data_IF_531147166502
#
_entry.id   IF_531147166502
#
_cell.length_a   1.000
_cell.length_b   1.000
_cell.length_c   1.000
_cell.angle_alpha   90.00
_cell.angle_beta   90.00
_cell.angle_gamma   90.00
#
_symmetry.space_group_name_H-M   'P 1'
#
loop_
_entity.id
_entity.type
_entity.pdbx_description
1 polymer ?
#
# COMPACT_ATOMS: atom_id res chain seq x y z
N UNK A 1 15.48 27.61 -12.23
CA UNK A 1 15.16 26.72 -13.95
C UNK A 1 16.49 25.13 -13.75
N UNK A 2 16.36 24.53 -13.12
CA UNK A 2 16.67 23.53 -12.94
C UNK A 2 16.11 22.24 -14.23
N UNK A 3 16.60 22.12 -14.94
CA UNK A 3 16.03 21.12 -16.47
C UNK A 3 16.59 19.86 -15.41
N UNK A 4 15.67 18.96 -15.59
CA UNK A 4 15.96 17.58 -14.86
C UNK A 4 15.41 16.94 -16.27
N UNK A 5 16.68 16.44 -17.08
CA UNK A 5 16.84 15.48 -18.08
C UNK A 5 15.88 13.62 -17.31
N UNK A 6 14.83 13.78 -17.64
CA UNK A 6 14.36 12.39 -17.27
C UNK A 6 15.35 11.51 -17.85
N UNK A 7 15.84 10.69 -18.16
CA UNK A 7 16.11 9.22 -18.76
C UNK A 7 15.18 8.58 -18.85
N UNK A 8 14.32 8.22 -19.84
CA UNK A 8 13.03 8.01 -19.97
C UNK A 8 14.19 6.09 -20.31
N UNK A 9 13.66 5.45 -19.70
CA UNK A 9 14.09 3.76 -20.04
C UNK A 9 13.46 3.43 -20.97
N UNK A 10 14.47 3.06 -22.10
CA UNK A 10 14.69 2.57 -23.55
C UNK A 10 13.32 1.53 -23.75
N UNK A 11 11.99 1.92 -23.85
CA UNK A 11 10.91 0.91 -24.35
C UNK A 11 11.54 -0.37 -24.88
N UNK A 12 11.45 -1.33 -24.65
CA UNK A 12 11.78 -2.94 -25.42
C UNK A 12 11.22 -2.69 -26.50
N UNK A 13 11.71 -3.10 -27.48
CA UNK A 13 10.75 -3.22 -28.84
C UNK A 13 9.86 -5.16 -28.13
N UNK A 14 8.86 -5.61 -29.17
CA UNK A 14 8.56 -7.27 -28.57
C UNK A 14 9.41 -8.12 -28.57
N UNK A 15 9.76 -9.02 -28.15
CA UNK A 15 10.77 -10.17 -28.02
C UNK A 15 10.37 -11.26 -29.44
N UNK A 16 9.49 -10.41 -30.03
CA UNK A 16 8.90 -11.44 -31.78
C UNK A 16 8.86 -10.24 -32.62
N UNK A 17 9.52 -10.49 -34.10
CA UNK A 17 8.59 -9.28 -34.86
C UNK A 17 7.46 -9.89 -35.51
N UNK A 18 6.86 -8.21 -35.64
CA UNK A 18 5.57 -7.75 -35.56
C UNK A 18 5.54 -7.17 -37.11
N UNK A 19 4.60 -8.06 -37.61
CA UNK A 19 4.53 -6.93 -38.77
C UNK A 19 2.63 -6.37 -38.42
N UNK A 20 3.22 -4.83 -39.18
CA UNK A 20 2.39 -4.13 -38.51
C UNK A 20 1.80 -3.11 -39.83
N UNK A 21 0.08 -4.03 -39.79
CA UNK A 21 -0.16 -3.38 -41.35
C UNK A 21 -1.44 -2.22 -40.71
N UNK A 22 -0.74 -0.74 -41.44
CA UNK A 22 -1.38 0.35 -40.59
C UNK A 22 -1.91 1.12 -42.12
N UNK A 23 -3.04 1.90 -42.00
CA UNK A 23 -3.64 3.04 -42.55
C UNK A 23 -4.30 3.86 -41.81
N UNK A 24 -3.45 5.20 -42.61
CA UNK A 24 -3.82 6.63 -42.08
C UNK A 24 -5.15 7.35 -43.26
N UNK A 25 -5.98 7.51 -42.91
CA UNK A 25 -7.44 8.44 -43.52
C UNK A 25 -7.06 9.56 -43.36
N UNK A 26 -6.26 10.29 -44.62
CA UNK A 26 -6.27 11.54 -44.39
C UNK A 26 -7.43 12.39 -44.84
N UNK A 27 -8.32 12.01 -45.04
CA UNK A 27 -10.16 13.00 -45.41
C UNK A 27 -10.43 12.80 -43.98
N UNK A 28 -9.95 11.91 -43.10
CA UNK A 28 -10.62 12.13 -41.62
C UNK A 28 -9.18 12.93 -40.39
N UNK A 29 -7.93 12.79 -41.21
CA UNK A 29 -6.85 13.67 -40.27
C UNK A 29 -6.95 15.08 -40.19
N UNK A 30 -7.42 15.56 -39.01
CA UNK A 30 -7.51 16.65 -39.10
C UNK A 30 -6.20 17.69 -38.73
N UNK A 31 -5.28 16.94 -38.06
CA UNK A 31 -3.95 17.66 -38.01
C UNK A 31 -4.07 18.52 -36.58
N UNK A 32 -4.39 17.53 -36.00
CA UNK A 32 -4.75 18.32 -34.10
C UNK A 32 -3.57 19.21 -33.37
N UNK A 33 -3.90 20.27 -33.25
CA UNK A 33 -2.78 21.13 -32.65
C UNK A 33 -2.05 20.60 -30.92
N UNK A 34 -2.63 19.62 -30.37
CA UNK A 34 -1.95 19.02 -29.45
C UNK A 34 -1.54 17.36 -29.63
N UNK A 35 -1.66 17.09 -30.73
CA UNK A 35 -1.31 15.95 -31.68
C UNK A 35 -1.04 14.73 -30.87
N UNK A 36 -2.17 14.32 -30.18
CA UNK A 36 -2.45 13.27 -29.37
C UNK A 36 -1.61 11.85 -29.64
N UNK A 37 -1.72 11.24 -31.03
CA UNK A 37 -1.03 10.34 -31.67
C UNK A 37 0.30 10.09 -31.49
N UNK A 38 0.79 11.64 -31.63
CA UNK A 38 2.49 11.55 -31.62
C UNK A 38 2.93 11.43 -30.03
N UNK A 39 2.22 11.97 -29.40
CA UNK A 39 2.51 11.60 -27.91
C UNK A 39 2.08 11.00 -27.07
N UNK A 40 1.36 10.09 -27.46
CA UNK A 40 0.89 8.60 -27.19
C UNK A 40 1.84 7.24 -27.95
N UNK A 41 2.92 7.72 -28.76
CA UNK A 41 3.81 6.79 -29.12
C UNK A 41 4.80 6.83 -28.41
N UNK A 42 5.36 5.94 -27.82
CA UNK A 42 6.09 5.10 -26.86
C UNK A 42 7.45 5.04 -27.55
N UNK A 43 7.80 4.57 -28.75
CA UNK A 43 8.58 4.32 -29.63
C UNK A 43 8.98 6.00 -30.78
N UNK A 44 8.23 6.76 -30.58
CA UNK A 44 8.47 7.82 -31.61
C UNK A 44 8.50 7.18 -32.93
N UNK A 45 7.43 6.32 -33.34
CA UNK A 45 6.97 6.11 -34.48
C UNK A 45 6.25 6.56 -35.04
N UNK A 46 5.18 7.18 -34.23
CA UNK A 46 4.22 8.56 -34.81
C UNK A 46 5.03 9.70 -35.39
N UNK A 47 4.51 10.27 -36.69
CA UNK A 47 5.58 11.28 -37.04
C UNK A 47 4.86 12.45 -38.16
N UNK A 48 4.96 13.35 -38.28
CA UNK A 48 4.73 14.29 -39.41
C UNK A 48 5.71 14.68 -40.85
N UNK A 49 5.44 14.29 -41.65
CA UNK A 49 6.04 14.34 -42.94
C UNK A 49 6.17 15.72 -43.02
N UNK A 50 7.60 15.94 -43.42
CA UNK A 50 8.02 17.21 -43.71
C UNK A 50 7.49 17.76 -45.06
N UNK A 51 7.39 17.46 -46.41
CA UNK A 51 6.80 17.24 -47.67
C UNK A 51 5.83 17.38 -47.96
N UNK A 52 4.88 16.70 -46.74
CA UNK A 52 3.60 16.82 -47.07
C UNK A 52 2.14 17.00 -46.06
N UNK A 53 3.35 17.18 -44.96
CA UNK A 53 2.38 17.60 -43.44
C UNK A 53 1.67 17.05 -43.40
N UNK A 54 1.46 15.11 -43.37
CA UNK A 54 0.62 14.25 -43.28
C UNK A 54 1.15 13.43 -42.03
N UNK A 55 0.40 12.83 -41.42
CA UNK A 55 0.81 12.56 -40.12
C UNK A 55 1.32 10.63 -41.22
N UNK A 56 2.67 10.60 -40.53
CA UNK A 56 3.01 8.98 -41.15
C UNK A 56 3.71 8.24 -40.17
N UNK A 57 3.66 7.10 -39.93
CA UNK A 57 4.50 6.04 -39.07
C UNK A 57 5.31 4.85 -39.46
N UNK A 58 6.74 5.20 -38.55
CA UNK A 58 7.97 4.38 -39.48
C UNK A 58 7.99 2.97 -39.04
N UNK A 59 8.87 2.47 -39.66
CA UNK A 59 9.52 0.85 -39.07
C UNK A 59 9.95 0.71 -37.27
N UNK A 60 9.92 1.75 -36.92
CA UNK A 60 9.91 1.48 -35.50
C UNK A 60 8.76 1.19 -34.80
N UNK A 61 7.66 1.31 -35.38
CA UNK A 61 6.00 1.06 -35.11
C UNK A 61 6.37 -0.48 -34.72
N UNK A 62 6.06 -0.88 -33.49
CA UNK A 62 5.36 -2.35 -33.18
C UNK A 62 3.84 -3.02 -32.68
N UNK A 63 3.63 -2.25 -33.17
CA UNK A 63 1.64 -2.00 -33.13
C UNK A 63 0.53 -2.28 -31.88
N UNK A 64 1.51 -1.16 -31.33
CA UNK A 64 0.68 -1.69 -29.94
C UNK A 64 -0.72 -0.57 -29.38
N UNK A 65 -1.18 -0.01 -30.70
CA UNK A 65 -2.26 0.26 -31.10
C UNK A 65 -2.54 1.90 -30.09
N UNK A 66 -1.72 2.33 -29.31
CA UNK A 66 -1.78 3.55 -28.63
C UNK A 66 -2.31 4.85 -29.32
N UNK A 67 -1.86 5.10 -30.32
CA UNK A 67 -1.66 6.11 -31.54
C UNK A 67 -3.74 5.72 -31.86
N UNK A 68 -3.73 4.90 -32.27
CA UNK A 68 -5.10 4.64 -32.85
C UNK A 68 -6.02 4.93 -31.65
N UNK A 69 -6.37 4.58 -30.66
CA UNK A 69 -6.98 5.11 -29.61
C UNK A 69 -6.65 6.56 -29.37
N UNK A 70 -5.72 7.11 -28.92
CA UNK A 70 -5.26 8.69 -28.81
C UNK A 70 -5.99 9.21 -30.01
N UNK A 71 -6.57 8.80 -31.62
CA UNK A 71 -6.68 9.52 -32.09
C UNK A 71 -8.36 10.00 -32.29
N UNK A 72 -8.67 11.21 -31.88
CA UNK A 72 -10.17 11.65 -31.58
C UNK A 72 -10.92 11.33 -33.16
N UNK A 73 -10.20 11.50 -34.28
CA UNK A 73 -11.22 11.50 -35.26
C UNK A 73 -11.28 9.74 -36.08
N UNK A 74 -10.65 8.43 -35.64
CA UNK A 74 -10.40 7.63 -35.81
C UNK A 74 -9.98 7.53 -37.08
N UNK A 75 -8.81 8.28 -37.69
CA UNK A 75 -7.87 8.28 -38.70
C UNK A 75 -6.94 7.31 -38.70
N UNK A 76 -6.82 6.59 -37.64
CA UNK A 76 -6.06 5.41 -37.76
C UNK A 76 -6.45 3.75 -37.35
N UNK A 77 -6.25 3.37 -38.27
CA UNK A 77 -6.59 2.05 -38.42
C UNK A 77 -4.94 1.19 -38.08
N UNK A 78 -5.18 0.11 -37.21
CA UNK A 78 -3.87 -0.77 -37.14
C UNK A 78 -4.56 -1.94 -37.54
N UNK A 79 -4.01 -3.14 -37.76
CA UNK A 79 -3.77 -4.42 -38.20
C UNK A 79 -2.33 -5.10 -37.58
N UNK A 80 -2.37 -5.99 -36.28
CA UNK A 80 -0.86 -6.24 -36.35
C UNK A 80 -0.85 -8.23 -36.36
N UNK A 81 0.10 -8.28 -37.16
CA UNK A 81 0.29 -9.50 -37.04
C UNK A 81 1.88 -10.10 -37.06
N UNK A 82 1.23 -11.14 -35.26
CA UNK A 82 2.62 -11.51 -34.94
C UNK A 82 3.20 -12.11 -35.80
N UNK A 83 4.83 -12.54 -36.05
CA UNK A 83 5.55 -13.17 -36.21
C UNK A 83 4.87 -15.08 -35.78
N UNK A 84 4.77 -16.07 -36.60
CA UNK A 84 4.91 -17.35 -36.16
C UNK A 84 5.44 -17.22 -35.22
N UNK A 85 5.16 -17.86 -34.02
CA UNK A 85 5.96 -18.39 -32.60
C UNK A 85 7.21 -19.12 -33.03
N UNK A 86 8.55 -18.49 -32.80
CA UNK A 86 9.75 -19.42 -33.09
C UNK A 86 9.34 -20.10 -32.15
N UNK A 87 9.41 -21.36 -32.92
CA UNK A 87 9.32 -22.98 -32.51
C UNK A 87 10.35 -23.88 -32.22
N UNK A 88 10.66 -23.52 -31.29
CA UNK A 88 12.86 -24.27 -30.93
C UNK A 88 11.73 -25.73 -30.43
N UNK A 89 12.20 -26.37 -30.98
CA UNK A 89 11.63 -27.91 -30.94
C UNK A 89 12.48 -28.81 -30.01
N UNK A 90 13.19 -27.77 -28.98
CA UNK A 90 13.91 -28.53 -27.28
C UNK A 90 14.59 -27.33 -26.58
N UNK A 91 14.77 -27.78 -25.16
CA UNK A 91 15.06 -26.37 -24.48
C UNK A 91 16.02 -25.58 -24.92
N UNK A 92 16.11 -24.40 -24.77
CA UNK A 92 16.94 -23.33 -25.32
C UNK A 92 18.16 -23.22 -23.73
N UNK A 93 18.98 -22.58 -24.04
CA UNK A 93 19.83 -22.41 -22.91
C UNK A 93 20.31 -20.86 -23.10
N UNK A 94 20.16 -19.85 -22.20
CA UNK A 94 20.91 -18.52 -22.00
C UNK A 94 22.04 -18.93 -21.76
N UNK A 95 22.84 -18.24 -22.69
CA UNK A 95 24.53 -18.17 -22.43
C UNK A 95 24.86 -17.30 -21.01
N UNK A 96 24.41 -16.09 -21.33
CA UNK A 96 24.45 -15.07 -20.51
C UNK A 96 24.37 -15.17 -18.82
N UNK A 97 23.46 -16.29 -18.63
CA UNK A 97 22.88 -16.79 -17.64
C UNK A 97 23.40 -17.81 -17.03
N UNK A 98 24.08 -18.83 -18.14
CA UNK A 98 25.24 -19.76 -17.82
C UNK A 98 25.89 -19.85 -16.95
N UNK A 99 26.38 -20.52 -15.60
CA UNK A 99 27.44 -20.60 -14.50
C UNK A 99 28.37 -21.73 -15.34
N UNK A 100 27.79 -22.57 -16.46
CA UNK A 100 29.11 -23.65 -16.87
C UNK A 100 28.96 -24.56 -15.68
N UNK A 101 28.39 -24.75 -14.69
CA UNK A 101 28.16 -25.50 -13.73
C UNK A 101 27.91 -27.49 -13.75
N UNK A 102 27.70 -27.28 -15.08
CA UNK A 102 26.91 -29.04 -15.37
C UNK A 102 25.99 -29.95 -14.31
N UNK A 103 25.23 -28.70 -13.67
CA UNK A 103 24.49 -29.27 -13.11
C UNK A 103 23.17 -29.91 -14.31
N UNK A 104 22.60 -29.39 -15.51
CA UNK A 104 22.06 -29.92 -16.35
C UNK A 104 22.88 -31.06 -17.35
N UNK A 105 24.03 -31.20 -17.24
CA UNK A 105 24.71 -32.30 -18.39
C UNK A 105 24.76 -33.26 -16.87
N UNK A 106 24.47 -33.52 -15.70
CA UNK A 106 24.66 -34.65 -15.26
C UNK A 106 23.18 -35.20 -14.50
N UNK A 107 22.33 -34.17 -14.99
CA UNK A 107 21.19 -34.38 -14.58
C UNK A 107 20.43 -35.09 -15.88
N UNK A 108 20.95 -35.24 -17.31
CA UNK A 108 20.62 -35.50 -18.91
C UNK A 108 21.01 -37.07 -19.30
N UNK A 109 20.14 -38.15 -19.18
CA UNK A 109 19.98 -39.37 -18.73
C UNK A 109 19.92 -39.99 -20.93
N UNK A 110 19.54 -39.11 -21.04
CA UNK A 110 19.74 -39.57 -22.93
C UNK A 110 21.05 -38.60 -22.93
N UNK A 111 21.97 -38.33 -22.80
CA UNK A 111 23.46 -37.49 -22.95
C UNK A 111 23.31 -36.61 -24.43
N UNK A 112 22.13 -35.46 -23.87
CA UNK A 112 21.93 -34.50 -25.02
C UNK A 112 22.61 -33.45 -24.79
N UNK A 113 23.25 -33.39 -23.66
CA UNK A 113 23.95 -31.85 -22.91
C UNK A 113 24.99 -32.09 -22.90
N UNK A 114 25.70 -31.06 -23.33
CA UNK A 114 27.25 -30.89 -22.94
C UNK A 114 28.06 -29.97 -23.25
N UNK A 115 28.87 -29.13 -22.52
CA UNK A 115 29.61 -28.33 -22.14
C UNK A 115 30.59 -28.30 -23.37
N UNK A 116 30.18 -26.71 -24.15
CA UNK A 116 31.28 -26.31 -24.84
C UNK A 116 31.98 -25.59 -24.63
N UNK A 117 33.75 -25.51 -25.26
CA UNK A 117 34.66 -24.54 -24.97
C UNK A 117 35.38 -24.09 -26.32
N UNK A 118 34.61 -23.43 -27.38
CA UNK A 118 35.18 -22.74 -28.29
C UNK A 118 35.53 -21.56 -28.68
N UNK A 119 37.02 -21.30 -28.08
CA UNK A 119 38.15 -20.66 -29.21
C UNK A 119 37.78 -19.24 -28.37
N UNK A 120 37.24 -18.80 -28.36
CA UNK A 120 37.01 -17.26 -27.86
C UNK A 120 35.50 -16.84 -27.10
N UNK A 121 34.94 -17.67 -27.05
CA UNK A 121 32.95 -17.42 -26.08
C UNK A 121 33.69 -18.64 -24.74
N UNK A 122 32.54 -17.26 -23.42
CA UNK A 122 32.42 -17.88 -22.34
C UNK A 122 31.71 -19.49 -22.99
N UNK A 123 32.15 -20.47 -21.68
CA UNK A 123 32.06 -21.73 -21.92
C UNK A 123 30.51 -21.78 -21.41
N UNK A 124 29.32 -22.90 -22.08
CA UNK A 124 28.25 -22.37 -21.64
C UNK A 124 28.05 -24.17 -21.85
N UNK A 125 26.81 -24.70 -20.97
CA UNK A 125 25.94 -25.93 -21.92
C UNK A 125 25.36 -25.57 -23.28
N UNK A 126 25.33 -26.97 -24.01
CA UNK A 126 24.29 -26.78 -25.31
C UNK A 126 23.55 -28.21 -25.38
N UNK A 127 22.40 -28.19 -25.72
CA UNK A 127 21.73 -29.70 -26.39
C UNK A 127 21.45 -30.17 -27.51
N UNK A 128 21.89 -30.92 -27.70
CA UNK A 128 22.02 -31.61 -29.03
C UNK A 128 20.61 -32.36 -29.23
N UNK A 129 20.15 -31.57 -30.71
CA UNK A 129 18.45 -31.59 -30.59
C UNK A 129 17.82 -33.29 -31.26
N UNK A 130 18.77 -33.97 -31.45
CA UNK A 130 18.58 -35.75 -32.40
C UNK A 130 18.69 -36.29 -30.72
N UNK A 131 19.36 -35.83 -29.68
CA UNK A 131 19.49 -36.68 -28.57
C UNK A 131 17.97 -36.58 -27.69
N UNK A 132 17.23 -35.28 -27.64
CA UNK A 132 16.81 -34.61 -26.27
C UNK A 132 15.31 -35.41 -26.61
N UNK A 133 15.12 -35.84 -25.41
CA UNK A 133 13.79 -36.76 -25.48
C UNK A 133 12.92 -35.66 -24.42
N UNK A 134 12.99 -34.12 -24.69
CA UNK A 134 12.53 -33.25 -24.12
C UNK A 134 11.85 -33.28 -22.45
N UNK A 135 12.41 -34.48 -21.45
CA UNK A 135 11.63 -35.04 -20.42
C UNK A 135 12.38 -34.11 -19.19
N UNK A 136 12.22 -32.48 -19.49
CA UNK A 136 12.00 -31.38 -18.03
C UNK A 136 13.41 -31.75 -17.23
N UNK A 137 14.40 -32.49 -16.96
CA UNK A 137 14.91 -32.57 -15.87
C UNK A 137 16.56 -31.40 -15.91
N UNK A 138 16.23 -31.22 -16.84
CA UNK A 138 17.62 -30.02 -17.43
C UNK A 138 17.16 -28.32 -16.86
N UNK A 139 16.03 -28.32 -17.16
CA UNK A 139 15.26 -27.34 -16.40
C UNK A 139 15.35 -27.20 -14.86
N UNK A 140 14.68 -28.23 -14.08
CA UNK A 140 14.46 -28.46 -12.64
C UNK A 140 16.07 -28.79 -12.09
N UNK A 141 16.74 -28.91 -12.67
CA UNK A 141 18.47 -29.21 -12.23
C UNK A 141 19.57 -27.91 -12.36
N UNK A 142 19.02 -26.55 -12.85
CA UNK A 142 19.06 -25.55 -13.35
C UNK A 142 18.76 -24.67 -12.02
N UNK A 143 20.37 -23.98 -11.40
CA UNK A 143 20.34 -23.76 -10.23
C UNK A 143 20.30 -22.19 -10.62
N UNK A 144 20.45 -21.60 -11.64
CA UNK A 144 20.52 -20.16 -11.99
C UNK A 144 19.20 -19.95 -13.50
N UNK A 145 18.56 -20.63 -13.86
CA UNK A 145 17.21 -20.70 -14.54
C UNK A 145 17.68 -20.21 -15.99
N UNK A 146 18.91 -20.53 -15.85
CA UNK A 146 19.68 -20.90 -17.56
C UNK A 146 18.37 -20.73 -18.73
N UNK A 147 18.28 -22.22 -18.53
CA UNK A 147 17.34 -23.57 -18.96
C UNK A 147 15.89 -22.90 -19.38
N UNK A 148 15.66 -22.70 -20.41
CA UNK A 148 14.15 -22.49 -20.41
C UNK A 148 13.55 -23.34 -21.90
N UNK A 149 12.53 -23.88 -21.74
CA UNK A 149 11.72 -24.40 -23.07
C UNK A 149 11.17 -23.13 -23.76
N UNK A 150 11.55 -23.05 -25.11
CA UNK A 150 10.38 -22.16 -26.14
C UNK A 150 9.26 -22.75 -25.50
N UNK A 151 8.57 -21.45 -25.27
CA UNK A 151 7.26 -21.49 -25.02
C UNK A 151 6.23 -22.71 -24.91
N UNK A 152 5.99 -23.17 -23.43
CA UNK A 152 5.58 -24.15 -24.16
C UNK A 152 3.75 -23.80 -24.08
N UNK A 153 3.47 -23.50 -25.88
CA UNK A 153 2.48 -23.29 -26.35
C UNK A 153 2.25 -25.42 -26.44
N UNK A 154 1.22 -25.52 -25.32
CA UNK A 154 0.23 -26.60 -25.79
C UNK A 154 -0.71 -26.06 -26.69
N UNK A 155 -0.17 -26.80 -28.05
CA UNK A 155 -1.20 -26.40 -29.09
C UNK A 155 -2.20 -25.36 -29.01
N UNK A 156 -2.27 -24.60 -29.47
CA UNK A 156 -3.50 -23.58 -29.73
C UNK A 156 -4.23 -24.62 -30.98
N UNK A 157 -4.84 -25.55 -30.52
CA UNK A 157 -5.69 -26.08 -31.06
C UNK A 157 -7.21 -25.04 -30.49
N UNK A 158 -7.52 -24.59 -31.19
CA UNK A 158 -8.94 -24.38 -31.33
C UNK A 158 -9.78 -25.13 -30.96
N UNK A 159 -10.90 -24.81 -28.99
CA UNK A 159 -11.14 -25.95 -28.83
C UNK A 159 -10.67 -26.65 -27.45
N UNK A 160 -9.49 -26.38 -27.03
CA UNK A 160 -8.39 -26.97 -26.20
C UNK A 160 -8.61 -26.83 -24.86
N UNK A 161 -8.45 -27.90 -24.12
CA UNK A 161 -9.18 -27.66 -22.59
C UNK A 161 -7.77 -27.44 -21.16
N UNK A 162 -8.22 -27.09 -20.41
CA UNK A 162 -7.48 -26.52 -19.15
C UNK A 162 -8.27 -27.13 -18.00
N UNK A 163 -7.13 -27.25 -16.83
CA UNK A 163 -7.44 -28.08 -15.80
C UNK A 163 -7.69 -26.03 -15.08
N UNK A 164 -9.09 -26.05 -14.15
CA UNK A 164 -9.24 -24.99 -13.37
C UNK A 164 -9.60 -25.31 -12.15
N UNK A 165 -9.49 -24.40 -11.25
CA UNK A 165 -10.21 -24.33 -9.66
C UNK A 165 -11.54 -23.52 -9.68
N UNK A 166 -12.67 -24.48 -9.40
CA UNK A 166 -13.54 -24.14 -8.94
C UNK A 166 -14.18 -22.94 -7.75
N UNK A 167 -13.45 -21.89 -7.63
CA UNK A 167 -13.49 -21.06 -6.13
C UNK A 167 -14.30 -21.11 -5.25
N UNK A 168 -15.76 -21.40 -6.07
CA UNK A 168 -17.29 -21.86 -5.01
C UNK A 168 -17.12 -23.14 -4.68
N UNK A 169 -16.54 -23.91 -4.84
CA UNK A 169 -16.71 -25.53 -4.35
C UNK A 169 -14.95 -25.46 -4.06
N UNK A 170 -14.17 -25.15 -3.69
CA UNK A 170 -12.59 -25.16 -3.53
C UNK A 170 -13.38 -25.12 -1.92
N UNK A 171 -12.65 -26.06 -0.89
CA UNK A 171 -12.69 -26.03 0.64
C UNK A 171 -11.20 -25.67 0.80
N UNK A 172 -10.39 -25.22 0.34
CA UNK A 172 -8.73 -24.29 0.76
C UNK A 172 -8.14 -25.62 1.31
N UNK A 173 -8.30 -26.97 1.43
CA UNK A 173 -7.13 -27.35 1.96
C UNK A 173 -5.66 -27.65 1.52
N UNK A 174 -5.19 -27.29 0.39
CA UNK A 174 -3.76 -26.79 -0.31
C UNK A 174 -3.56 -27.84 -0.70
N UNK A 175 -4.16 -29.18 -0.91
CA UNK A 175 -3.46 -30.65 -1.42
C UNK A 175 -2.99 -30.57 -2.38
N UNK A 176 -3.69 -29.53 -3.30
CA UNK A 176 -3.17 -29.37 -4.67
C UNK A 176 -2.22 -29.02 -5.29
N UNK A 177 -1.65 -27.81 -4.43
CA UNK A 177 -0.33 -26.87 -4.51
C UNK A 177 1.06 -27.50 -3.76
N UNK A 178 0.90 -28.86 -2.76
CA UNK A 178 1.71 -29.40 -2.35
C UNK A 178 2.03 -30.68 -3.12
N UNK A 179 1.07 -31.24 -4.04
CA UNK A 179 0.96 -32.37 -5.53
C UNK A 179 1.90 -31.95 -6.74
N UNK A 180 1.81 -30.08 -6.59
CA UNK A 180 1.82 -30.15 -8.08
C UNK A 180 3.33 -30.23 -8.27
N UNK A 181 3.97 -30.98 -9.49
CA UNK A 181 5.02 -31.22 -9.96
C UNK A 181 5.66 -29.55 -10.95
N UNK A 182 4.89 -28.48 -11.47
CA UNK A 182 4.76 -27.77 -12.26
C UNK A 182 5.04 -26.47 -11.09
N UNK A 183 6.00 -25.66 -10.89
CA UNK A 183 6.17 -24.76 -10.26
C UNK A 183 5.58 -23.64 -10.71
N UNK A 184 4.82 -23.09 -10.29
CA UNK A 184 3.95 -22.02 -10.54
C UNK A 184 2.38 -21.77 -11.21
N UNK A 185 2.30 -23.59 -11.56
CA UNK A 185 1.29 -23.25 -12.20
C UNK A 185 0.09 -23.68 -11.23
N UNK A 186 -0.29 -23.80 -9.53
CA UNK A 186 -1.24 -23.36 -8.67
C UNK A 186 -0.55 -22.22 -7.74
N UNK A 187 -1.04 -21.39 -7.90
CA UNK A 187 -0.66 -20.14 -7.20
C UNK A 187 -2.08 -19.82 -5.97
N UNK A 188 -1.71 -19.40 -4.63
CA UNK A 188 -2.66 -18.90 -3.83
C UNK A 188 -3.43 -17.35 -3.85
N UNK A 189 -4.03 -16.91 -3.94
CA UNK A 189 -4.57 -15.75 -3.92
C UNK A 189 -4.86 -15.23 -2.50
N UNK A 190 -4.02 -14.03 -2.62
CA UNK A 190 -4.25 -13.04 -1.19
C UNK A 190 -5.59 -12.96 -0.52
N UNK A 191 -5.84 -12.57 -1.31
CA UNK A 191 -7.35 -11.79 -1.23
C UNK A 191 -8.13 -13.58 -0.90
N UNK A 192 -8.41 -14.26 -1.63
CA UNK A 192 -9.52 -15.23 -1.64
C UNK A 192 -9.01 -16.49 -0.38
N UNK A 193 -7.49 -16.68 -0.88
CA UNK A 193 -6.95 -17.39 0.36
C UNK A 193 -7.11 -18.95 -0.28
N UNK A 194 -7.43 -18.93 -1.60
CA UNK A 194 -7.87 -20.02 -2.49
C UNK A 194 -7.16 -20.80 -3.36
N UNK A 195 -6.37 -21.61 -3.63
CA UNK A 195 -5.55 -22.14 -5.04
C UNK A 195 -6.16 -21.83 -6.68
N UNK A 196 -5.63 -21.68 -7.40
CA UNK A 196 -5.88 -20.88 -8.52
C UNK A 196 -4.66 -21.27 -9.61
N UNK A 197 -5.15 -21.95 -10.96
CA UNK A 197 -4.53 -22.68 -11.70
C UNK A 197 -3.97 -21.39 -12.55
N UNK A 198 -2.26 -21.32 -13.41
CA UNK A 198 -1.96 -20.71 -14.50
C UNK A 198 -1.73 -21.71 -15.42
N UNK A 199 -2.71 -21.50 -16.45
CA UNK A 199 -3.43 -22.64 -17.72
C UNK A 199 -1.55 -22.43 -18.89
N UNK A 200 -0.88 -21.57 -18.47
CA UNK A 200 0.41 -21.78 -19.02
C UNK A 200 1.09 -22.18 -19.01
N UNK A 201 1.52 -22.39 -17.43
CA UNK A 201 2.42 -23.53 -16.36
C UNK A 201 1.96 -24.99 -16.28
N UNK A 202 0.89 -24.54 -16.80
CA UNK A 202 -0.25 -26.50 -15.90
C UNK A 202 0.45 -27.17 -17.17
N UNK A 203 0.91 -28.63 -16.74
CA UNK A 203 1.27 -29.85 -17.90
C UNK A 203 0.10 -30.17 -18.06
N UNK A 204 -0.94 -30.33 -17.19
CA UNK A 204 -2.04 -31.32 -17.13
C UNK A 204 -2.01 -32.67 -16.86
N UNK A 205 -1.05 -33.05 -15.80
CA UNK A 205 -0.78 -34.48 -15.14
C UNK A 205 -2.17 -35.19 -14.64
N UNK A 206 -2.91 -33.73 -14.39
CA UNK A 206 -3.97 -34.61 -13.53
C UNK A 206 -3.92 -34.86 -12.16
N UNK A 207 -2.77 -34.83 -11.51
CA UNK A 207 -2.38 -35.43 -10.11
C UNK A 207 -3.29 -34.37 -8.86
N UNK A 208 -3.20 -33.26 -9.64
CA UNK A 208 -3.91 -32.00 -8.22
C UNK A 208 -5.48 -32.16 -8.68
N UNK A 209 -5.80 -32.85 -9.11
CA UNK A 209 -7.36 -33.65 -9.39
C UNK A 209 -7.73 -34.53 -8.61
N UNK A 210 -7.12 -35.70 -9.00
CA UNK A 210 -7.12 -37.20 -7.86
C UNK A 210 -7.37 -36.60 -6.98
N UNK A 211 -5.80 -35.55 -6.21
CA UNK A 211 -5.93 -35.77 -4.51
C UNK A 211 -7.22 -34.35 -4.57
N UNK A 212 -7.98 -33.67 -4.84
CA UNK A 212 -8.76 -32.99 -4.49
C UNK A 212 -10.55 -33.67 -4.05
N UNK A 213 -10.08 -33.39 -2.88
CA UNK A 213 -11.42 -33.87 -1.93
C UNK A 213 -12.66 -33.47 -2.21
N UNK A 214 -13.01 -32.20 -2.83
CA UNK A 214 -13.95 -31.50 -3.10
C UNK A 214 -14.11 -31.33 -4.30
N UNK A 215 -13.58 -32.09 -5.53
CA UNK A 215 -13.57 -32.11 -6.71
C UNK A 215 -13.63 -31.12 -7.44
N UNK A 216 -12.81 -30.01 -6.36
CA UNK A 216 -13.45 -28.72 -7.52
C UNK A 216 -12.20 -28.74 -8.53
N UNK A 217 -11.39 -29.20 -8.58
CA UNK A 217 -10.49 -28.97 -9.88
C UNK A 217 -11.38 -29.63 -11.07
N UNK A 218 -11.54 -28.97 -12.18
CA UNK A 218 -11.79 -29.59 -13.12
C UNK A 218 -11.23 -28.83 -14.68
N UNK A 219 -11.64 -30.00 -15.79
CA UNK A 219 -11.21 -29.60 -16.99
C UNK A 219 -12.37 -28.29 -17.46
N UNK A 220 -11.93 -27.52 -17.97
CA UNK A 220 -13.04 -26.39 -18.25
C UNK A 220 -12.16 -25.80 -19.97
N UNK A 221 -12.65 -25.10 -20.87
CA UNK A 221 -12.46 -24.60 -22.11
C UNK A 221 -11.48 -23.76 -21.88
N UNK A 222 -10.47 -23.60 -22.88
CA UNK A 222 -8.95 -23.02 -22.67
C UNK A 222 -9.51 -21.21 -22.18
N UNK A 223 -10.67 -21.04 -23.26
CA UNK A 223 -10.83 -19.83 -23.29
C UNK A 223 -11.51 -19.55 -21.72
N UNK A 224 -12.41 -19.95 -21.16
CA UNK A 224 -13.08 -20.20 -20.09
C UNK A 224 -12.09 -20.18 -18.99
N UNK A 225 -10.52 -20.81 -18.72
CA UNK A 225 -9.78 -21.04 -18.00
C UNK A 225 -8.94 -19.93 -18.50
N UNK A 226 -8.41 -18.96 -19.03
CA UNK A 226 -7.63 -18.22 -19.00
C UNK A 226 -8.43 -16.43 -18.45
N UNK A 227 -9.67 -16.60 -18.93
CA UNK A 227 -10.81 -15.92 -18.49
C UNK A 227 -10.84 -15.84 -16.87
N UNK A 228 -10.74 -16.85 -16.27
CA UNK A 228 -11.07 -16.94 -14.89
C UNK A 228 -9.74 -16.74 -13.96
N UNK A 229 -8.14 -17.31 -14.58
CA UNK A 229 -7.28 -16.63 -14.24
C UNK A 229 -7.24 -15.17 -14.22
N UNK A 230 -7.14 -14.37 -15.28
CA UNK A 230 -6.91 -13.17 -15.72
C UNK A 230 -7.78 -12.52 -14.30
N UNK A 231 -9.01 -12.61 -14.47
CA UNK A 231 -10.02 -12.16 -13.66
C UNK A 231 -9.17 -12.31 -12.07
N UNK A 232 -8.54 -13.25 -11.49
CA UNK A 232 -8.19 -13.72 -10.18
C UNK A 232 -7.07 -12.43 -9.93
N UNK A 233 -6.36 -12.75 -11.52
CA UNK A 233 -4.65 -12.23 -11.45
C UNK A 233 -4.98 -10.68 -11.07
N UNK A 234 -5.87 -9.65 -11.99
CA UNK A 234 -6.23 -8.42 -11.60
C UNK A 234 -6.75 -7.83 -10.46
N UNK A 235 -7.58 -9.19 -9.88
CA UNK A 235 -8.06 -8.61 -8.41
C UNK A 235 -6.24 -8.89 -7.74
N UNK A 236 -5.84 -9.71 -7.85
CA UNK A 236 -4.57 -9.81 -6.94
C UNK A 236 -3.52 -8.54 -7.27
N UNK A 237 -3.66 -8.08 -8.34
CA UNK A 237 -2.92 -7.29 -8.91
C UNK A 237 -3.35 -5.49 -7.98
N UNK A 238 -4.49 -5.67 -8.36
CA UNK A 238 -5.15 -4.28 -7.34
C UNK A 238 -4.92 -4.25 -5.85
N UNK A 239 -5.01 -5.56 -5.22
CA UNK A 239 -4.83 -5.83 -3.91
C UNK A 239 -3.41 -5.14 -3.64
N UNK A 240 -2.60 -6.01 -3.84
CA UNK A 240 -1.04 -5.48 -4.07
C UNK A 240 -1.06 -4.09 -4.35
N UNK A 241 -1.27 -3.26 -5.17
CA UNK A 241 -1.06 -1.70 -5.05
C UNK A 241 -1.73 -1.31 -3.95
N UNK A 242 -3.31 -1.47 -3.82
CA UNK A 242 -3.51 -1.28 -2.63
C UNK A 242 -2.98 -1.62 -1.14
N UNK A 243 -2.18 -2.13 -0.96
CA UNK A 243 -1.45 -3.26 0.40
C UNK A 243 -0.12 -1.88 0.17
N UNK A 244 0.81 -1.93 -1.01
CA UNK A 244 1.51 -1.03 -0.52
C UNK A 244 1.20 0.37 -0.48
N UNK A 245 0.20 0.95 -1.14
CA UNK A 245 -0.09 2.24 -0.67
C UNK A 245 -0.41 2.63 0.31
N UNK A 246 -1.48 1.65 1.12
CA UNK A 246 -1.83 1.64 2.75
C UNK A 246 -0.71 1.79 3.26
N UNK A 247 0.50 0.91 3.20
CA UNK A 247 1.84 0.63 3.35
C UNK A 247 2.45 2.36 3.10
N UNK A 248 2.51 3.18 2.64
CA UNK A 248 3.48 3.89 2.36
C UNK A 248 2.74 5.36 3.37
N UNK A 249 1.53 5.41 2.92
CA UNK A 249 0.40 6.01 4.05
C UNK A 249 0.21 5.82 5.32
N UNK A 250 0.75 4.93 6.15
CA UNK A 250 1.00 4.76 7.20
C UNK A 250 1.98 4.75 7.70
N UNK A 251 3.33 5.17 6.92
CA UNK A 251 5.07 5.18 6.96
C UNK A 251 5.01 6.96 7.11
N UNK A 252 3.97 7.35 6.25
CA UNK A 252 3.83 9.06 5.86
C UNK A 252 2.96 9.30 7.27
N UNK A 253 2.39 9.10 7.55
CA UNK A 253 1.20 9.09 8.86
C UNK A 253 2.14 9.38 10.42
N UNK A 254 2.92 8.24 10.32
CA UNK A 254 3.73 7.87 11.44
C UNK A 254 5.04 9.29 11.02
N UNK A 255 5.59 9.37 9.98
CA UNK A 255 6.55 10.41 9.85
C UNK A 255 5.87 12.08 10.57
N UNK A 256 4.43 12.15 10.35
CA UNK A 256 4.03 13.11 10.57
C UNK A 256 4.02 13.15 12.20
N UNK A 257 3.02 12.64 12.54
CA UNK A 257 2.88 12.18 13.92
C UNK A 257 4.69 12.56 14.97
N UNK A 258 5.63 12.18 14.32
CA UNK A 258 6.85 12.43 14.97
C UNK A 258 7.52 13.43 14.44
N UNK A 259 6.78 14.60 13.36
CA UNK A 259 7.38 16.09 13.07
C UNK A 259 6.70 16.82 13.72
N UNK A 260 5.11 16.41 14.55
CA UNK A 260 4.46 17.39 14.92
C UNK A 260 4.83 16.80 16.66
N UNK A 261 5.41 15.99 17.34
CA UNK A 261 6.03 15.33 18.96
C UNK A 261 7.02 16.82 18.44
N UNK A 262 8.35 16.56 17.76
CA UNK A 262 9.75 16.91 17.37
C UNK A 262 9.33 18.77 17.60
N UNK A 263 8.16 19.30 17.10
CA UNK A 263 7.82 21.09 17.21
C UNK A 263 7.09 20.91 18.33
N UNK A 264 6.68 20.27 19.06
CA UNK A 264 5.59 20.63 20.32
C UNK A 264 7.36 20.75 20.84
N UNK A 265 8.26 19.86 20.87
CA UNK A 265 9.11 19.78 22.14
C UNK A 265 9.77 21.60 21.70
N UNK A 266 10.37 21.32 20.52
CA UNK A 266 11.13 22.56 20.04
C UNK A 266 10.33 23.89 20.70
N UNK A 267 9.08 24.19 20.74
CA UNK A 267 8.20 25.05 21.16
C UNK A 267 8.27 25.10 22.45
N UNK A 268 7.69 24.00 23.35
CA UNK A 268 7.68 23.63 24.64
C UNK A 268 8.16 24.57 25.35
N UNK A 269 9.99 24.84 25.06
CA UNK A 269 10.80 25.41 25.83
C UNK A 269 10.78 27.28 26.25
N UNK A 270 9.69 27.23 25.85
CA UNK A 270 9.32 28.75 25.37
C UNK A 270 9.09 29.12 27.29
N UNK A 271 9.66 30.58 27.91
CA UNK A 271 8.90 30.61 29.14
C UNK A 271 7.42 31.35 29.64
N UNK A 272 7.00 31.64 28.43
CA UNK A 272 5.45 32.06 28.59
C UNK A 272 4.85 31.14 28.92
N UNK A 273 3.69 31.41 30.29
CA UNK A 273 2.63 30.31 30.28
C UNK A 273 1.71 29.59 29.59
N UNK A 274 1.28 31.24 28.38
CA UNK A 274 0.14 30.78 27.75
C UNK A 274 0.98 31.31 26.38
N UNK A 275 0.61 30.72 25.60
CA UNK A 275 1.12 31.47 24.18
C UNK A 275 0.69 30.80 22.98
N UNK A 276 0.82 31.29 22.06
CA UNK A 276 -0.01 30.98 20.10
C UNK A 276 0.97 31.05 19.40
N UNK A 277 1.62 29.87 18.36
CA UNK A 277 2.59 30.64 17.62
C UNK A 277 2.02 29.89 16.39
N UNK A 278 1.72 30.67 15.14
CA UNK A 278 2.13 30.22 13.86
C UNK A 278 2.89 29.55 13.19
N UNK A 279 3.26 28.06 13.34
CA UNK A 279 3.49 27.16 12.87
C UNK A 279 3.63 26.22 11.73
N UNK A 280 3.11 27.14 10.82
CA UNK A 280 2.58 26.78 9.59
C UNK A 280 3.64 26.28 8.29
N UNK A 281 4.59 26.99 8.28
CA UNK A 281 5.67 27.24 7.75
C UNK A 281 7.06 25.57 8.27
N UNK A 282 6.63 25.93 9.13
CA UNK A 282 7.81 24.89 10.11
C UNK A 282 7.28 23.41 9.87
N UNK A 283 6.15 23.10 9.79
CA UNK A 283 5.39 22.08 9.44
C UNK A 283 5.60 21.52 8.30
N UNK A 284 5.29 22.66 7.27
CA UNK A 284 5.61 22.38 5.91
C UNK A 284 6.92 22.13 5.26
N UNK A 285 8.21 22.99 6.20
CA UNK A 285 9.43 22.62 5.63
C UNK A 285 9.73 21.43 6.12
N UNK A 286 9.78 21.14 7.58
CA UNK A 286 9.68 19.60 7.64
C UNK A 286 9.32 18.50 7.03
N UNK A 287 7.93 18.97 6.72
CA UNK A 287 6.98 17.60 5.90
C UNK A 287 7.99 17.62 4.18
N UNK A 288 8.35 18.51 3.45
CA UNK A 288 8.72 18.38 2.16
C UNK A 288 10.23 17.76 2.33
N UNK A 289 10.96 18.17 3.60
CA UNK A 289 12.23 17.58 3.54
C UNK A 289 12.03 15.24 3.90
N UNK A 290 11.14 14.89 4.09
CA UNK A 290 10.92 14.03 4.81
C UNK A 290 9.85 12.89 4.30
N UNK A 291 8.78 13.26 3.58
CA UNK A 291 7.79 12.89 3.29
C UNK A 291 7.63 12.75 1.42
N UNK A 292 7.56 11.26 1.09
CA UNK A 292 7.91 10.56 -0.07
C UNK A 292 6.45 11.37 -0.90
N UNK A 293 5.55 11.50 -0.56
CA UNK A 293 3.44 11.49 -1.40
C UNK A 293 3.83 13.19 -1.06
N UNK A 294 3.84 13.78 -2.56
CA UNK A 294 2.78 15.17 -2.28
C UNK A 294 1.48 15.36 -1.15
N UNK A 295 1.78 15.21 -0.17
CA UNK A 295 0.32 15.61 0.95
C UNK A 295 0.13 17.07 0.62
N UNK A 296 -1.04 17.52 0.55
CA UNK A 296 -1.49 19.04 0.47
C UNK A 296 -1.50 19.22 1.61
N UNK A 297 -1.48 20.28 1.71
CA UNK A 297 -1.86 21.53 3.23
C UNK A 297 -3.19 21.07 3.38
N UNK A 298 -4.51 20.65 2.42
CA UNK A 298 -5.59 20.71 3.29
C UNK A 298 -5.45 19.03 3.50
N UNK A 299 -4.97 18.41 3.36
CA UNK A 299 -4.67 16.93 4.02
C UNK A 299 -4.44 16.98 5.09
N UNK A 300 -3.23 18.18 5.87
CA UNK A 300 -2.90 18.11 6.70
C UNK A 300 -3.68 18.68 7.64
N UNK A 301 -4.90 19.04 7.63
CA UNK A 301 -5.30 20.30 8.38
C UNK A 301 -6.27 19.48 8.82
N UNK A 302 -7.05 17.82 8.76
CA UNK A 302 -7.41 16.92 9.36
C UNK A 302 -6.61 16.12 10.37
N UNK A 303 -5.41 15.73 9.11
CA UNK A 303 -4.47 15.17 10.19
C UNK A 303 -3.68 16.04 11.72
N UNK A 304 -3.97 17.30 12.01
CA UNK A 304 -3.15 18.03 12.94
C UNK A 304 -4.57 18.15 13.98
N UNK A 305 -5.80 17.83 13.38
CA UNK A 305 -6.66 17.66 14.47
C UNK A 305 -7.26 16.86 14.82
N UNK A 306 -6.50 15.49 14.99
CA UNK A 306 -6.58 14.20 15.10
C UNK A 306 -5.06 14.31 16.51
N UNK A 307 -4.48 15.11 16.14
CA UNK A 307 -2.86 14.91 17.12
C UNK A 307 -3.52 15.40 18.78
N UNK A 308 -3.72 14.43 19.39
CA UNK A 308 -3.94 14.43 20.87
C UNK A 308 -3.63 15.52 21.50
N UNK A 309 -3.79 16.67 22.30
CA UNK A 309 -3.20 17.36 23.33
C UNK A 309 -2.61 16.91 24.42
N UNK A 310 -1.14 17.76 24.60
CA UNK A 310 -0.06 16.99 25.19
C UNK A 310 -0.61 18.19 26.80
N UNK A 311 -0.79 16.67 27.86
CA UNK A 311 -0.85 18.11 29.12
C UNK A 311 0.15 17.92 30.33
N UNK A 312 0.45 18.53 30.86
CA UNK A 312 1.60 18.63 32.08
C UNK A 312 0.80 19.47 32.61
N UNK A 313 1.25 18.77 34.41
CA UNK A 313 1.13 19.29 35.37
C UNK A 313 2.28 19.51 36.23
N UNK A 314 2.41 20.49 37.06
CA UNK A 314 3.82 20.99 37.41
C UNK A 314 3.40 21.22 39.14
N UNK A 315 4.03 21.12 39.88
CA UNK A 315 4.19 21.45 41.39
C UNK A 315 5.39 22.19 41.69
N UNK A 316 4.89 23.59 42.11
CA UNK A 316 5.60 24.73 42.87
C UNK A 316 6.09 24.20 44.39
N UNK A 317 7.22 23.60 44.73
CA UNK A 317 7.82 23.36 45.47
C UNK A 317 7.77 23.88 46.69
N UNK A 318 8.53 25.31 46.45
CA UNK A 318 8.46 26.61 47.24
C UNK A 318 7.22 27.08 47.49
N UNK A 319 6.20 26.79 47.02
CA UNK A 319 4.69 27.63 46.92
C UNK A 319 3.93 26.14 47.47
N UNK A 320 3.85 25.16 47.48
CA UNK A 320 3.31 24.43 48.28
C UNK A 320 3.47 24.33 49.78
N UNK A 321 2.09 24.73 50.36
CA UNK A 321 2.52 24.55 51.68
C UNK A 321 1.92 23.08 52.43
N UNK A 322 2.06 21.95 51.81
CA UNK A 322 1.21 20.70 51.91
C UNK A 322 0.76 21.01 52.81
N UNK A 323 -1.00 21.26 52.57
CA UNK A 323 -2.48 21.72 53.33
C UNK A 323 -3.07 20.29 52.84
N UNK A 324 -2.53 19.58 52.19
CA UNK A 324 -3.52 18.04 51.95
C UNK A 324 -5.04 18.57 50.92
N UNK A 325 -5.82 19.29 50.66
CA UNK A 325 -6.96 19.86 50.28
C UNK A 325 -7.23 19.37 48.90
N UNK A 326 -5.56 19.11 48.25
CA UNK A 326 -6.01 18.76 46.67
C UNK A 326 -6.45 17.06 46.64
N UNK A 327 -6.05 16.26 47.72
CA UNK A 327 -5.98 14.68 47.97
C UNK A 327 -7.11 14.35 47.57
N UNK A 328 -8.31 14.62 48.42
CA UNK A 328 -9.78 13.79 48.85
C UNK A 328 -10.23 14.44 47.33
N UNK A 329 -10.05 15.63 46.88
CA UNK A 329 -11.05 15.97 45.54
C UNK A 329 -10.18 15.34 44.36
N UNK A 330 -9.31 14.69 44.47
CA UNK A 330 -8.44 14.05 43.31
C UNK A 330 -10.17 12.63 42.95
N UNK A 331 -10.00 12.67 41.87
CA UNK A 331 -11.13 11.55 41.24
C UNK A 331 -10.75 10.02 41.03
N UNK A 332 -9.11 10.04 40.82
CA UNK A 332 -8.54 8.95 40.43
C UNK A 332 -7.46 8.37 41.57
N UNK A 333 -7.24 9.19 42.68
CA UNK A 333 -6.57 9.26 43.59
C UNK A 333 -4.71 9.36 43.52
N UNK A 334 -4.77 9.95 42.11
CA UNK A 334 -3.11 9.75 41.57
C UNK A 334 -2.43 10.88 42.33
N UNK A 335 -2.90 11.64 43.90
CA UNK A 335 -2.38 12.85 44.35
C UNK A 335 -1.76 12.03 46.32
N UNK A 336 -0.54 11.96 46.21
CA UNK A 336 -0.41 11.67 47.49
C UNK A 336 0.86 13.00 48.21
N UNK A 337 0.82 12.89 49.53
CA UNK A 337 1.81 13.98 49.72
C UNK A 337 2.76 13.30 51.21
N UNK A 338 4.23 13.04 50.91
CA UNK A 338 5.23 13.22 51.71
C UNK A 338 5.47 14.38 52.55
N UNK A 339 5.63 14.31 53.65
CA UNK A 339 6.03 15.20 54.41
C UNK A 339 7.79 15.18 55.16
N UNK A 340 8.19 16.12 54.65
CA UNK A 340 8.12 17.90 54.50
C UNK A 340 7.14 17.64 52.90
N UNK A 341 6.48 18.79 52.88
CA UNK A 341 5.75 19.15 51.40
C UNK A 341 7.19 19.17 50.09
N UNK A 342 6.90 19.22 48.72
CA UNK A 342 5.25 19.28 48.18
C UNK A 342 4.51 17.77 48.19
N UNK A 343 3.36 18.15 47.56
CA UNK A 343 2.47 16.89 46.81
C UNK A 343 3.38 16.22 45.93
N UNK A 344 2.88 15.12 45.54
CA UNK A 344 2.83 14.45 44.29
C UNK A 344 1.87 13.88 43.64
N UNK A 345 2.43 14.02 42.69
CA UNK A 345 1.10 13.49 41.33
C UNK A 345 1.79 11.95 40.39
N UNK A 346 0.97 11.40 40.74
CA UNK A 346 1.32 10.01 39.90
C UNK A 346 0.60 9.85 38.42
N UNK A 347 1.68 9.09 37.71
CA UNK A 347 0.95 8.86 36.31
C UNK A 347 -0.42 8.30 35.85
N UNK A 348 -0.95 8.10 37.09
CA UNK A 348 -2.53 7.94 36.65
C UNK A 348 -3.62 8.83 36.62
N UNK A 349 -3.01 10.28 36.61
CA UNK A 349 -3.37 11.75 36.11
C UNK A 349 -4.10 11.50 35.43
N UNK A 350 -5.64 12.23 35.43
CA UNK A 350 -6.43 12.56 34.09
C UNK A 350 -6.33 13.91 33.72
N UNK A 351 -5.70 14.83 34.54
CA UNK A 351 -5.74 16.10 34.09
C UNK A 351 -6.79 17.07 34.11
N UNK A 352 -7.98 16.57 35.23
CA UNK A 352 -8.96 17.49 35.00
C UNK A 352 -9.29 18.86 35.96
N UNK A 353 -8.34 19.36 36.63
CA UNK A 353 -7.82 20.64 36.56
C UNK A 353 -8.71 20.43 37.96
N UNK A 354 -9.43 19.62 38.93
CA UNK A 354 -10.11 20.08 40.20
C UNK A 354 -8.69 20.40 41.55
N UNK A 355 -7.73 19.62 41.07
CA UNK A 355 -6.51 20.25 42.25
C UNK A 355 -6.20 21.57 42.10
N UNK A 356 -6.22 21.90 40.64
CA UNK A 356 -5.61 23.76 40.61
C UNK A 356 -6.75 24.28 41.13
N UNK A 357 -7.90 24.04 40.75
CA UNK A 357 -8.82 24.85 41.37
C UNK A 357 -9.34 25.24 42.67
N UNK A 358 -8.89 23.95 43.37
CA UNK A 358 -8.65 23.84 44.68
C UNK A 358 -7.33 24.37 45.19
N UNK A 359 -6.33 24.63 45.08
CA UNK A 359 -5.11 24.79 45.83
C UNK A 359 -4.95 26.67 46.09
N UNK A 360 -4.95 26.70 47.40
CA UNK A 360 -5.50 27.74 47.81
C UNK A 360 -4.29 28.48 47.80
N UNK A 361 -3.19 28.68 47.60
CA UNK A 361 -1.22 29.07 47.08
C UNK A 361 -1.01 29.25 45.73
N UNK A 362 -2.33 28.29 45.48
CA UNK A 362 -2.04 27.77 43.39
C UNK A 362 -0.42 27.75 43.37
N UNK A 363 -0.10 26.54 43.97
CA UNK A 363 1.09 25.60 43.77
C UNK A 363 0.65 24.62 42.80
N UNK A 364 -0.25 24.45 42.39
CA UNK A 364 -0.45 23.33 41.12
C UNK A 364 -0.76 24.21 39.75
N UNK A 365 0.01 23.96 39.01
CA UNK A 365 -0.37 24.69 37.50
C UNK A 365 -0.32 23.25 36.54
N UNK A 366 -1.38 23.55 35.54
CA UNK A 366 -2.15 22.38 34.50
C UNK A 366 -1.84 23.03 33.15
N UNK A 367 -1.22 22.97 32.43
CA UNK A 367 -1.34 23.06 31.41
C UNK A 367 -1.47 22.23 30.23
N UNK A 368 -2.23 23.18 28.82
CA UNK A 368 -1.99 22.11 27.78
C UNK A 368 -1.46 22.78 26.58
N UNK A 369 -1.51 21.45 25.71
CA UNK A 369 -0.26 21.70 24.31
C UNK A 369 -0.98 21.59 23.00
N UNK A 370 -1.50 22.08 22.17
CA UNK A 370 -1.86 21.47 20.98
C UNK A 370 -2.23 22.01 19.83
N UNK A 371 -2.36 21.78 18.70
CA UNK A 371 -2.32 22.37 17.74
C UNK A 371 -3.53 22.38 16.89
N UNK A 372 -3.91 23.76 16.18
CA UNK A 372 -5.18 24.34 16.13
C UNK A 372 -5.27 24.80 14.55
N UNK A 373 -5.50 24.56 13.65
CA UNK A 373 -5.68 24.89 12.52
C UNK A 373 -6.79 25.87 12.59
N UNK A 374 -6.38 26.56 11.65
CA UNK A 374 -7.27 28.38 11.74
C UNK A 374 -7.27 29.05 9.85
N UNK A 375 -8.47 28.20 9.10
CA UNK A 375 -8.38 28.35 7.62
C UNK A 375 -7.29 27.67 7.14
N UNK A 376 -5.69 28.22 6.42
CA UNK A 376 -4.63 27.57 6.29
C UNK A 376 -3.44 27.51 6.74
N UNK A 377 -3.73 27.96 8.11
CA UNK A 377 -2.59 28.31 9.16
C UNK A 377 -3.17 27.29 10.33
N UNK A 378 -1.55 26.77 10.54
CA UNK A 378 -1.51 25.96 12.09
C UNK A 378 -0.66 26.37 12.91
N UNK A 379 -1.56 26.60 14.15
CA UNK A 379 -1.34 27.18 15.17
C UNK A 379 -0.83 26.30 16.30
N UNK A 380 0.57 26.12 17.19
CA UNK A 380 0.90 26.04 18.32
C UNK A 380 0.28 26.37 19.24
N UNK A 381 -0.39 25.85 20.34
CA UNK A 381 -1.29 26.64 21.17
C UNK A 381 -0.46 25.89 22.77
N UNK A 382 -0.12 26.84 23.86
CA UNK A 382 -0.31 26.67 24.98
C UNK A 382 -0.95 27.57 25.77
N UNK A 383 -1.97 26.73 26.55
CA UNK A 383 -2.53 27.36 27.49
C UNK A 383 -2.99 27.11 28.91
N UNK A 384 -2.47 27.48 30.23
CA UNK A 384 -3.30 26.89 31.28
C UNK A 384 -4.61 27.01 31.42
N UNK A 385 -4.67 25.95 32.22
CA UNK A 385 -5.94 25.06 33.22
C UNK A 385 -6.36 25.59 34.12
N UNK A 386 -7.13 26.62 34.60
CA UNK A 386 -7.11 27.19 35.72
C UNK A 386 -8.55 26.73 36.10
N UNK A 387 -9.34 26.36 35.81
CA UNK A 387 -10.66 25.56 36.25
C UNK A 387 -11.15 23.83 36.19
N UNK A 388 -12.16 23.58 37.01
CA UNK A 388 -12.57 22.32 36.31
C UNK A 388 -13.07 22.13 35.10
N UNK A 389 -12.76 21.29 33.99
CA UNK A 389 -12.92 21.08 32.83
C UNK A 389 -14.62 20.49 32.94
N UNK A 390 -15.04 21.45 32.09
CA UNK A 390 -16.85 21.18 31.97
C UNK A 390 -16.94 21.19 30.53
N UNK A 391 -17.91 20.16 30.20
CA UNK A 391 -18.23 20.09 28.69
C UNK A 391 -19.15 18.89 28.50
N UNK A 392 -19.39 18.97 27.32
CA UNK A 392 -21.03 17.89 26.97
C UNK A 392 -20.12 17.02 26.44
N UNK A 393 -21.15 15.88 26.68
CA UNK A 393 -20.60 14.22 25.64
C UNK A 393 -21.59 14.48 24.73
N UNK A 394 -20.53 14.34 23.47
CA UNK A 394 -21.37 14.21 22.38
C UNK A 394 -21.19 12.65 21.36
N UNK A 395 -22.24 11.96 20.75
CA UNK A 395 -22.18 10.28 20.25
C UNK A 395 -22.39 10.22 18.94
N UNK A 396 -21.86 10.52 18.20
CA UNK A 396 -22.60 10.29 16.36
C UNK A 396 -22.73 8.80 16.02
N UNK A 397 -23.99 8.57 16.54
CA UNK A 397 -24.41 7.13 16.39
C UNK A 397 -24.48 6.54 15.12
N UNK A 398 -24.15 7.50 14.09
CA UNK A 398 -24.10 6.62 12.60
C UNK A 398 -22.49 5.94 12.52
N UNK A 399 -21.47 6.71 13.16
CA UNK A 399 -20.03 6.22 13.45
C UNK A 399 -19.95 4.95 14.34
N UNK A 400 -20.49 5.24 15.21
CA UNK A 400 -20.47 4.46 16.83
C UNK A 400 -20.65 3.09 16.62
N UNK A 401 -19.59 1.62 16.63
CA UNK A 401 -19.61 0.43 16.57
C UNK A 401 -20.16 -0.38 17.84
N UNK A 402 -20.17 0.32 18.86
CA UNK A 402 -20.81 -0.32 20.47
C UNK A 402 -19.53 -1.15 20.89
N UNK A 403 -18.30 -0.92 20.48
CA UNK A 403 -17.54 -1.58 20.98
C UNK A 403 -16.95 -1.94 22.44
N UNK A 404 -17.80 -1.03 22.82
CA UNK A 404 -17.71 -0.73 24.56
C UNK A 404 -16.20 -0.02 25.13
N UNK A 405 -14.88 0.38 24.43
CA UNK A 405 -13.88 0.30 24.82
C UNK A 405 -13.46 1.47 25.34
N UNK A 406 -14.45 3.11 24.88
CA UNK A 406 -14.58 3.90 25.96
C UNK A 406 -15.29 3.45 27.25
N UNK A 407 -16.13 2.60 27.00
CA UNK A 407 -16.60 1.90 28.73
C UNK A 407 -15.61 1.61 29.60
N UNK A 408 -14.83 0.58 28.88
CA UNK A 408 -13.95 0.09 29.83
C UNK A 408 -12.68 1.16 30.09
N UNK A 409 -12.44 1.64 29.43
CA UNK A 409 -11.07 2.96 29.79
C UNK A 409 -11.31 4.12 30.24
N UNK A 410 -13.35 4.25 31.17
CA UNK A 410 -13.71 5.12 31.64
C UNK A 410 -13.04 5.32 33.22
N UNK A 411 -12.09 6.42 33.75
CA UNK A 411 -11.80 6.32 34.99
C UNK A 411 -12.82 6.42 36.27
N UNK A 412 -13.99 7.24 35.77
CA UNK A 412 -15.14 7.63 36.59
C UNK A 412 -16.29 6.58 36.11
N UNK A 413 -16.12 5.68 35.48
CA UNK A 413 -17.06 5.23 34.73
C UNK A 413 -18.56 5.70 34.89
N UNK A 414 -18.50 6.92 33.94
CA UNK A 414 -19.39 7.62 33.48
C UNK A 414 -20.18 6.77 32.22
N UNK A 415 -19.45 5.81 31.70
CA UNK A 415 -19.78 5.12 30.01
C UNK A 415 -20.93 3.97 31.05
N UNK A 416 -21.55 3.78 30.11
CA UNK A 416 -22.48 2.43 30.29
C UNK A 416 -22.96 1.87 28.50
N UNK A 417 -22.43 0.51 28.37
CA UNK A 417 -22.96 -0.05 27.37
C UNK A 417 -24.41 -1.01 27.39
N UNK A 418 -25.45 -0.40 26.74
CA UNK A 418 -26.59 -0.98 26.81
C UNK A 418 -27.45 -1.49 25.30
N UNK A 419 -27.71 -2.12 25.06
CA UNK A 419 -28.72 -2.39 23.74
C UNK A 419 -27.64 -1.85 22.42
N UNK A 420 -26.30 -2.18 22.20
CA UNK A 420 -25.74 -1.96 21.45
C UNK A 420 -25.57 -0.29 21.44
N UNK A 421 -25.88 0.26 22.33
CA UNK A 421 -25.79 1.79 22.69
C UNK A 421 -24.83 2.28 23.71
N UNK A 422 -24.24 3.08 23.81
CA UNK A 422 -23.55 3.88 24.63
C UNK A 422 -23.97 5.40 25.15
N UNK A 423 -24.65 4.74 26.72
CA UNK A 423 -25.09 5.97 27.47
C UNK A 423 -23.91 6.45 28.17
N UNK A 424 -23.85 8.30 28.27
CA UNK A 424 -23.02 8.95 29.69
C UNK A 424 -23.88 9.28 30.28
N UNK A 425 -23.72 9.62 31.89
CA UNK A 425 -23.72 9.66 32.89
C UNK A 425 -22.75 11.08 33.39
N UNK A 426 -23.81 12.28 32.77
CA UNK A 426 -23.37 13.62 33.09
C UNK A 426 -22.31 13.95 34.12
N UNK A 427 -23.43 13.47 35.39
CA UNK A 427 -22.89 13.87 36.54
C UNK A 427 -21.89 13.03 36.95
N UNK A 428 -21.58 12.50 36.43
CA UNK A 428 -20.31 11.32 36.61
C UNK A 428 -19.17 11.67 35.56
N UNK A 429 -19.19 11.94 34.58
CA UNK A 429 -18.43 12.42 33.64
C UNK A 429 -17.34 13.92 33.48
N UNK A 430 -16.46 13.82 34.17
CA UNK A 430 -15.05 15.08 34.51
C UNK A 430 -14.38 15.51 32.96
N UNK A 431 -15.13 15.36 32.17
CA UNK A 431 -15.06 15.73 30.72
C UNK A 431 -13.04 15.69 30.33
N UNK A 432 -12.65 14.72 30.69
CA UNK A 432 -11.36 13.77 30.84
C UNK A 432 -10.97 14.33 28.70
N UNK A 433 -11.76 13.56 28.49
CA UNK A 433 -11.39 13.25 26.50
C UNK A 433 -10.81 12.24 26.14
N UNK A 434 -10.48 11.22 27.60
CA UNK A 434 -10.05 9.96 26.57
C UNK A 434 -10.97 9.31 25.87
N UNK A 435 -12.15 9.25 26.46
CA UNK A 435 -13.35 8.15 25.57
C UNK A 435 -13.32 8.87 24.09
N UNK A 436 -12.71 10.13 23.64
CA UNK A 436 -12.83 10.53 22.60
C UNK A 436 -11.45 10.32 21.59
N UNK A 437 -9.92 10.44 23.03
CA UNK A 437 -8.99 9.87 21.84
C UNK A 437 -8.62 8.76 21.54
N UNK A 438 -9.67 7.45 22.30
CA UNK A 438 -9.82 6.20 22.22
C UNK A 438 -10.51 5.85 21.14
N UNK A 439 -11.43 6.88 20.72
CA UNK A 439 -12.20 6.02 19.66
C UNK A 439 -11.81 5.99 18.35
N UNK A 440 -11.35 4.84 17.94
CA UNK A 440 -11.22 4.63 16.35
C UNK A 440 -11.51 5.55 15.14
N UNK A 441 -13.29 5.69 15.45
CA UNK A 441 -14.40 5.78 14.58
C UNK A 441 -14.51 7.56 14.85
N UNK A 442 -14.23 7.91 15.29
CA UNK A 442 -14.38 9.70 15.73
C UNK A 442 -15.74 9.39 15.95
N UNK A 443 -16.57 8.38 16.89
CA UNK A 443 -17.85 9.11 17.07
C UNK A 443 -18.05 9.75 18.14
N UNK A 444 -17.03 9.79 19.05
CA UNK A 444 -17.15 10.55 20.26
C UNK A 444 -16.83 11.87 20.51
N UNK A 445 -17.28 13.04 21.07
CA UNK A 445 -16.90 14.50 21.07
C UNK A 445 -16.87 14.96 22.19
N UNK A 446 -16.34 15.53 22.90
CA UNK A 446 -15.66 16.35 24.42
C UNK A 446 -16.33 17.68 23.89
N UNK A 447 -17.61 18.42 23.95
CA UNK A 447 -17.57 19.82 23.60
C UNK A 447 -17.50 20.68 25.20
N UNK A 448 -16.40 21.08 25.27
CA UNK A 448 -15.96 22.31 26.45
C UNK A 448 -16.51 23.22 25.95
N UNK A 449 -17.29 23.42 27.17
CA UNK A 449 -18.14 25.03 27.70
C UNK A 449 -17.13 26.38 27.48
N UNK A 450 -16.21 26.19 27.39
CA UNK A 450 -15.28 27.68 27.19
C UNK A 450 -14.20 27.43 26.10
N UNK A 451 -14.73 26.89 24.75
CA UNK A 451 -13.59 26.53 23.79
C UNK A 451 -14.68 27.29 22.68
#
# INVERSE_FOLDING_TARGET
MIIIEVSTKKCTKPLREVEVDYEIDNSKCEICEDKPCLKACPVEAVYIDSEDNNTKINEKCFGCVLCREACPYDAIKMETKLADPIRENIPNINPKLCRACGACVSSCKTGAIHLTSSGSEEVHSEIDEDKCVRCGYCFRSCPTDAIKYGEILPRTVSGGRAIVVNQKNCIGCMTCTRICPSRGAINVGKTSKLPYIDPSYCARCEECMEVCPSSAIKYSSRKKAYESFNKIRSLEIASNIIDNDIKKLSNDISKVDSILTDLAHDYSSRESKDFEINVTKSIIDKIQDNIVSDISVVELNDLVEYFPPIRKIKIFEDTCIGCGECIPICPVNAIWLEMPSPIHIEDNCVFCGKCVSTCPVTAIELTEEFFETRGNDIYFIRRTIDSVRDGEFRIEKSLCQACGVCVNQCPVDALSLKDDEIFVNQDLCISCRECEALCPVNAIKICLNNE
#
